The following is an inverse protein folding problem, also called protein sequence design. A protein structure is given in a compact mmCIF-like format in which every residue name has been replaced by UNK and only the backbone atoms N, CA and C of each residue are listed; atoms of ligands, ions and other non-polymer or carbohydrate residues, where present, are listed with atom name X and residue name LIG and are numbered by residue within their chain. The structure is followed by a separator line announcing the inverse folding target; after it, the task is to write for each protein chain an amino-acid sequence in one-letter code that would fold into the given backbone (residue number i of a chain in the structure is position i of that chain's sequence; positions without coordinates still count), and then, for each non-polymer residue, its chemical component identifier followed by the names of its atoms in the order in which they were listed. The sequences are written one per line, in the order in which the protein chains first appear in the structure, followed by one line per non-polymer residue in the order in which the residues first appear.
data_IF_816491247264
#
_entry.id   IF_816491247264
#
_cell.length_a   1.000
_cell.length_b   1.000
_cell.length_c   1.000
_cell.angle_alpha   90.00
_cell.angle_beta   90.00
_cell.angle_gamma   90.00
#
_symmetry.space_group_name_H-M   'P 1'
#
loop_
_entity.id
_entity.type
_entity.pdbx_description
1 polymer ?
#
# COMPACT_ATOMS: atom_id res chain seq x y z
N UNK A 1 27.25 -56.98 6.71
CA UNK A 1 27.11 -56.25 7.67
C UNK A 1 26.17 -56.52 8.37
N UNK A 2 26.02 -56.13 9.77
CA UNK A 2 25.01 -57.09 10.23
C UNK A 2 23.31 -56.21 10.75
N UNK A 3 22.50 -56.90 11.21
CA UNK A 3 21.45 -55.73 11.34
C UNK A 3 20.93 -54.64 12.36
N UNK A 4 22.07 -54.99 13.33
CA UNK A 4 21.73 -54.36 14.15
C UNK A 4 22.70 -52.78 13.67
N UNK A 5 23.47 -52.93 12.86
CA UNK A 5 24.37 -51.80 12.44
C UNK A 5 23.09 -50.47 11.58
N UNK A 6 22.23 -51.58 10.98
CA UNK A 6 21.08 -50.91 10.13
C UNK A 6 20.20 -50.27 11.56
N UNK A 7 20.21 -50.29 12.35
CA UNK A 7 19.36 -49.98 13.18
C UNK A 7 19.72 -48.85 13.75
N UNK A 8 21.21 -48.70 14.23
CA UNK A 8 21.80 -47.27 14.37
C UNK A 8 22.08 -46.52 13.89
N UNK A 9 21.85 -46.11 12.43
CA UNK A 9 22.20 -45.84 11.38
C UNK A 9 20.34 -44.87 11.38
N UNK A 10 19.79 -45.87 11.29
CA UNK A 10 17.88 -45.40 11.20
C UNK A 10 17.56 -44.24 11.93
N UNK A 11 17.97 -44.48 13.32
CA UNK A 11 17.79 -43.87 14.73
C UNK A 11 18.63 -42.48 14.39
N UNK A 12 19.92 -42.29 14.00
CA UNK A 12 20.78 -41.40 13.51
C UNK A 12 19.76 -40.32 12.72
N UNK A 13 19.54 -41.16 11.30
CA UNK A 13 18.73 -40.26 10.29
C UNK A 13 17.49 -39.57 10.75
N UNK A 14 16.86 -40.44 11.79
CA UNK A 14 15.52 -39.80 12.20
C UNK A 14 15.28 -38.99 13.17
N UNK A 15 16.68 -38.51 13.91
CA UNK A 15 16.85 -37.33 14.67
C UNK A 15 17.79 -36.13 14.39
N UNK A 16 18.13 -36.47 13.02
CA UNK A 16 18.48 -35.84 12.43
C UNK A 16 17.58 -34.85 11.50
N UNK A 17 16.62 -35.41 11.55
CA UNK A 17 15.10 -34.82 10.52
C UNK A 17 14.59 -34.46 11.43
N UNK A 18 14.14 -34.33 12.46
CA UNK A 18 13.50 -33.76 13.42
C UNK A 18 14.56 -32.22 14.06
N UNK A 19 15.92 -32.38 14.09
CA UNK A 19 16.74 -31.16 14.39
C UNK A 19 16.33 -30.29 13.24
N UNK A 20 16.02 -30.37 11.79
CA UNK A 20 15.97 -29.35 11.11
C UNK A 20 15.33 -29.28 10.61
N UNK A 21 14.02 -29.85 10.86
CA UNK A 21 12.30 -29.00 10.86
C UNK A 21 12.23 -28.07 12.15
N UNK A 22 13.28 -27.85 12.79
CA UNK A 22 12.38 -27.54 13.92
C UNK A 22 13.29 -25.50 14.26
N UNK A 23 13.71 -24.95 13.06
CA UNK A 23 14.09 -24.14 12.63
C UNK A 23 13.03 -22.67 12.04
N UNK A 24 12.06 -22.70 11.87
CA UNK A 24 10.76 -22.51 10.96
C UNK A 24 9.63 -21.73 11.69
N UNK A 25 9.89 -21.00 13.24
CA UNK A 25 8.66 -20.24 13.56
C UNK A 25 9.07 -19.29 14.57
N UNK A 26 9.77 -18.30 14.02
CA UNK A 26 10.36 -17.16 15.29
C UNK A 26 10.45 -15.99 14.24
N UNK A 27 9.43 -15.55 12.80
CA UNK A 27 9.10 -14.48 12.55
C UNK A 27 8.29 -13.89 13.57
N UNK A 28 8.65 -13.18 14.52
CA UNK A 28 8.19 -12.32 14.86
C UNK A 28 7.39 -11.16 13.87
N UNK A 29 6.52 -11.27 13.79
CA UNK A 29 5.36 -9.69 13.10
C UNK A 29 5.62 -9.07 14.21
N UNK A 30 6.61 -8.40 14.24
CA UNK A 30 6.73 -6.74 14.84
C UNK A 30 5.34 -5.88 14.20
N UNK A 31 4.20 -6.40 15.03
CA UNK A 31 3.04 -5.87 14.54
C UNK A 31 3.30 -4.54 14.76
N UNK A 32 3.35 -3.93 13.21
CA UNK A 32 3.43 -2.52 12.87
C UNK A 32 2.63 -2.08 14.05
N UNK A 33 3.35 -0.47 14.99
CA UNK A 33 2.49 0.11 15.95
C UNK A 33 1.72 1.36 14.44
N UNK A 34 0.71 0.47 14.94
CA UNK A 34 0.04 0.84 13.73
C UNK A 34 0.05 2.80 13.32
N UNK A 35 0.87 3.97 12.68
CA UNK A 35 1.10 4.45 12.78
C UNK A 35 -0.20 5.02 12.13
N UNK A 36 -1.44 5.42 12.97
CA UNK A 36 -2.46 5.75 11.84
C UNK A 36 -2.44 6.65 10.80
N UNK A 37 -1.87 6.25 9.43
CA UNK A 37 -1.69 7.12 9.16
C UNK A 37 -2.96 7.25 7.72
N UNK A 38 -3.18 8.78 7.19
CA UNK A 38 -4.51 8.73 6.28
C UNK A 38 -4.52 8.49 5.16
N UNK A 39 -5.49 8.06 4.08
CA UNK A 39 -5.44 7.69 3.02
C UNK A 39 -3.97 8.16 1.96
N UNK A 40 -4.13 9.20 2.14
CA UNK A 40 -2.42 10.03 1.59
C UNK A 40 -1.58 9.02 1.82
N UNK A 41 -1.28 8.55 2.59
CA UNK A 41 0.24 7.67 2.84
C UNK A 41 0.36 6.66 2.17
N UNK A 42 -1.06 6.43 1.82
CA UNK A 42 -0.84 4.30 1.34
C UNK A 42 -0.12 4.60 -0.14
N UNK A 43 1.24 3.60 -0.61
CA UNK A 43 1.71 3.78 -1.27
C UNK A 43 1.16 3.86 -2.60
N UNK A 44 1.56 4.52 -4.19
CA UNK A 44 0.58 4.06 -5.52
C UNK A 44 0.81 2.57 -5.75
N UNK A 45 1.09 1.72 -5.50
CA UNK A 45 1.46 0.36 -6.14
C UNK A 45 0.07 -0.16 -4.96
N UNK A 46 0.32 0.17 -3.44
CA UNK A 46 -0.90 -0.48 -2.76
C UNK A 46 -2.64 -0.29 -3.28
N UNK A 47 -2.32 1.43 -3.99
CA UNK A 47 -3.70 1.97 -4.52
C UNK A 47 -3.91 1.25 -5.19
N UNK A 48 -2.81 1.01 -6.56
CA UNK A 48 -3.53 -0.11 -7.47
C UNK A 48 -3.62 -1.30 -7.53
N UNK A 49 -3.32 -2.05 -6.36
CA UNK A 49 -3.58 -3.23 -6.10
C UNK A 49 -4.90 -3.38 -5.39
N UNK A 50 -5.16 -2.22 -4.23
CA UNK A 50 -6.74 -2.21 -4.23
C UNK A 50 -7.72 -1.88 -4.96
N UNK A 51 -7.13 -1.06 -6.26
CA UNK A 51 -8.26 -0.63 -7.45
C UNK A 51 -8.50 -1.92 -8.23
N UNK A 52 -7.51 -2.76 -8.26
CA UNK A 52 -7.90 -3.90 -9.12
C UNK A 52 -8.48 -4.77 -8.46
N UNK A 53 -8.56 -4.84 -6.96
CA UNK A 53 -9.38 -5.91 -6.24
C UNK A 53 -10.48 -5.25 -5.96
N UNK A 54 -11.26 -4.16 -5.70
CA UNK A 54 -12.20 -3.23 -6.16
C UNK A 54 -11.91 -1.58 -6.72
N UNK A 55 -12.28 -1.92 -8.14
CA UNK A 55 -12.21 -0.51 -8.25
C UNK A 55 -13.18 0.83 -7.83
N UNK A 56 -14.44 0.65 -7.66
CA UNK A 56 -15.62 1.40 -6.94
C UNK A 56 -15.46 1.80 -5.80
N UNK A 57 -15.40 1.20 -5.29
CA UNK A 57 -15.19 1.53 -4.05
C UNK A 57 -13.61 2.01 -3.02
N UNK A 58 -12.87 1.62 -4.38
CA UNK A 58 -11.32 2.15 -3.87
C UNK A 58 -10.87 3.62 -4.63
N UNK A 59 -11.67 4.05 -5.22
CA UNK A 59 -11.93 5.46 -6.04
C UNK A 59 -12.63 6.01 -5.47
N UNK A 60 -13.92 6.00 -4.61
CA UNK A 60 -14.83 6.70 -4.08
C UNK A 60 -14.31 7.19 -2.44
N UNK A 61 -13.64 6.08 -1.43
CA UNK A 61 -12.82 6.25 -0.39
C UNK A 61 -11.79 7.20 -0.47
N UNK A 62 -10.71 6.79 -2.06
CA UNK A 62 -9.32 7.70 -2.31
C UNK A 62 -9.42 9.14 -2.78
N UNK A 63 -11.02 8.95 -3.34
CA UNK A 63 -11.16 10.66 -3.81
C UNK A 63 -12.22 11.51 -2.90
N UNK A 64 -12.87 11.20 -1.78
CA UNK A 64 -13.18 11.70 -0.65
C UNK A 64 -12.43 11.96 0.05
N UNK A 65 -11.21 11.69 0.45
CA UNK A 65 -10.07 11.66 1.37
C UNK A 65 -9.64 13.05 0.10
N UNK A 66 -9.16 12.86 -0.70
CA UNK A 66 -8.71 13.63 -1.60
C UNK A 66 -8.88 15.22 -1.67
N UNK A 67 -10.89 15.09 -1.92
CA UNK A 67 -11.21 16.74 -1.54
C UNK A 67 -11.30 17.52 -0.43
N UNK A 68 -11.15 16.41 0.01
CA UNK A 68 -10.98 16.66 1.96
C UNK A 68 -9.37 17.47 2.09
N UNK A 69 -8.53 16.68 1.72
CA UNK A 69 -7.07 17.07 1.60
C UNK A 69 -6.98 18.19 0.97
N UNK A 70 -7.54 18.76 -0.53
CA UNK A 70 -7.43 19.58 -1.39
C UNK A 70 -8.07 20.61 -0.54
N UNK A 71 -9.31 20.47 -0.05
CA UNK A 71 -10.20 21.76 0.48
C UNK A 71 -9.09 22.48 1.73
N UNK A 72 -8.71 21.53 2.12
CA UNK A 72 -7.69 21.78 3.58
C UNK A 72 -6.73 22.70 3.08
N UNK A 73 -5.58 22.58 1.73
CA UNK A 73 -4.42 22.59 1.19
C UNK A 73 -5.50 24.62 1.13
N UNK A 74 -6.69 24.51 0.38
CA UNK A 74 -7.01 25.60 -0.37
C UNK A 74 -7.50 26.85 0.51
N UNK A 75 -7.13 26.46 2.25
CA UNK A 75 -7.71 27.20 3.22
C UNK A 75 -6.06 27.66 3.81
N UNK A 76 -5.48 26.98 3.90
CA UNK A 76 -4.43 27.43 4.86
C UNK A 76 -2.99 27.61 3.80
N UNK A 77 -3.29 27.28 2.16
CA UNK A 77 -2.03 27.96 2.19
C UNK A 77 -2.88 29.59 1.35
N UNK A 78 -4.23 30.09 1.05
CA UNK A 78 -5.16 30.72 0.76
C UNK A 78 -5.17 30.99 -0.39
N UNK A 79 -4.56 29.60 -1.38
CA UNK A 79 -5.22 29.53 -2.86
C UNK A 79 -6.23 29.80 -2.79
N UNK A 80 -6.70 30.13 -3.89
CA UNK A 80 -8.31 30.26 -4.90
C UNK A 80 -8.49 29.17 -5.53
N UNK A 81 -7.68 28.17 -5.33
CA UNK A 81 -8.02 27.29 -6.58
C UNK A 81 -9.47 26.55 -6.66
N UNK A 82 -10.63 26.23 -7.76
CA UNK A 82 -11.08 25.79 -8.05
C UNK A 82 -11.21 24.06 -8.14
N UNK A 83 -11.30 24.23 -6.96
CA UNK A 83 -11.73 22.36 -7.31
C UNK A 83 -12.97 21.77 -8.14
N UNK A 84 -13.60 22.51 -8.60
CA UNK A 84 -14.87 21.76 -9.62
C UNK A 84 -13.86 22.54 -10.89
N UNK A 85 -12.79 22.79 -11.06
CA UNK A 85 -12.23 23.37 -12.70
C UNK A 85 -12.00 22.11 -13.73
N UNK A 86 -11.83 21.01 -12.69
CA UNK A 86 -11.79 19.47 -13.44
C UNK A 86 -13.08 18.93 -13.17
N UNK A 87 -13.38 18.25 -14.25
CA UNK A 87 -14.83 17.06 -13.89
C UNK A 87 -13.65 15.84 -13.07
N UNK A 88 -14.90 15.24 -12.20
CA UNK A 88 -14.31 14.42 -11.08
C UNK A 88 -13.89 13.45 -11.97
N UNK A 89 -14.15 12.97 -13.17
CA UNK A 89 -13.10 11.45 -13.89
C UNK A 89 -12.49 11.99 -14.35
N UNK A 90 -11.82 13.06 -14.66
CA UNK A 90 -10.65 13.76 -14.68
C UNK A 90 -10.00 13.54 -13.49
N UNK A 91 -9.57 13.85 -12.25
CA UNK A 91 -9.28 14.35 -11.56
C UNK A 91 -9.37 12.78 -10.91
N UNK A 92 -9.88 12.11 -11.18
CA UNK A 92 -9.46 10.49 -10.58
C UNK A 92 -8.63 9.81 -11.66
N UNK A 93 -9.20 10.44 -12.93
CA UNK A 93 -7.79 9.19 -13.90
C UNK A 93 -6.45 10.16 -13.81
N UNK A 94 -6.33 11.38 -13.39
CA UNK A 94 -5.40 11.94 -13.23
C UNK A 94 -4.11 11.25 -11.90
N UNK A 95 -5.39 10.79 -10.85
CA UNK A 95 -4.48 10.56 -9.91
C UNK A 95 -3.85 8.90 -10.58
N UNK A 96 -4.65 8.00 -11.33
CA UNK A 96 -4.41 6.87 -11.19
C UNK A 96 -3.47 6.76 -12.83
N UNK A 97 -3.10 8.05 -13.69
CA UNK A 97 -2.20 7.98 -14.48
C UNK A 97 -1.14 8.43 -13.43
N UNK A 98 -0.94 9.19 -12.13
CA UNK A 98 0.38 9.53 -11.56
C UNK A 98 0.69 8.20 -10.65
N UNK A 99 0.26 7.51 -10.33
CA UNK A 99 0.32 6.89 -9.63
C UNK A 99 0.91 5.40 -10.23
N UNK A 100 0.40 4.97 -11.68
CA UNK A 100 1.00 3.47 -12.53
C UNK A 100 2.35 4.10 -12.67
N UNK A 101 2.69 5.14 -12.67
CA UNK A 101 4.31 5.82 -13.19
C UNK A 101 5.32 6.10 -12.00
N UNK A 102 4.58 5.98 -10.41
CA UNK A 102 5.67 5.87 -9.82
C UNK A 102 4.97 5.08 -8.23
N UNK A 103 5.09 3.87 -8.47
CA UNK A 103 4.12 2.58 -7.74
C UNK A 103 4.68 3.16 -6.03
N UNK A 104 6.28 3.84 -6.03
CA UNK A 104 6.57 3.96 -4.38
C UNK A 104 6.08 5.33 -3.86
N UNK A 105 5.66 6.14 -4.49
CA UNK A 105 4.85 7.73 -3.85
C UNK A 105 3.88 7.32 -3.56
N UNK A 106 3.59 8.44 -2.50
CA UNK A 106 2.24 8.07 -1.93
C UNK A 106 1.17 8.68 -2.52
N UNK A 107 -0.03 8.38 -2.58
CA UNK A 107 -1.71 8.99 -3.15
C UNK A 107 -1.46 10.32 -3.07
N UNK A 108 -0.96 10.94 -1.68
CA UNK A 108 -1.11 12.58 -0.83
C UNK A 108 -0.39 13.18 -2.31
N UNK A 109 0.87 12.61 -2.95
CA UNK A 109 1.72 12.96 -4.47
C UNK A 109 0.73 13.30 -5.28
N UNK A 110 -0.01 12.28 -5.90
CA UNK A 110 -0.74 11.91 -6.68
C UNK A 110 -1.78 13.23 -6.81
N UNK A 111 -2.18 13.57 -5.62
CA UNK A 111 -3.29 14.42 -5.31
C UNK A 111 -2.97 15.59 -5.01
N UNK A 112 -1.30 16.09 -4.72
CA UNK A 112 -1.22 17.30 -4.98
C UNK A 112 -1.07 17.61 -6.12
N UNK A 113 -0.35 16.75 -6.84
CA UNK A 113 0.01 16.95 -8.11
C UNK A 113 -1.35 17.65 -9.00
N UNK A 114 -2.58 16.67 -8.83
CA UNK A 114 -4.28 17.24 -9.45
C UNK A 114 -4.58 18.77 -8.94
N UNK A 115 -4.24 19.19 -7.46
CA UNK A 115 -4.39 20.26 -7.02
C UNK A 115 -3.45 21.70 -7.49
N UNK A 116 -2.02 21.35 -7.94
CA UNK A 116 -1.16 22.34 -8.50
C UNK A 116 -1.53 22.82 -9.92
N UNK A 117 -2.64 21.81 -10.65
CA UNK A 117 -2.58 22.00 -12.27
C UNK A 117 -4.30 22.04 -11.59
N UNK A 118 -5.10 22.57 -10.96
CA UNK A 118 -6.40 23.04 -11.10
C UNK A 118 -6.29 24.29 -11.59
N UNK A 119 -7.53 25.14 -12.11
CA UNK A 119 -7.43 26.45 -12.23
C UNK A 119 -7.78 27.32 -11.29
N UNK A 120 -7.31 28.36 -11.15
CA UNK A 120 -7.77 29.49 -10.13
C UNK A 120 -9.55 29.77 -10.49
N UNK A 121 -9.89 30.39 -9.08
CA UNK A 121 -11.20 30.32 -9.02
C UNK A 121 -11.70 31.99 -9.35
#
# INVERSE_FOLDING_TARGET
MGPLARGRVMRLVVAFVLAASGVASGYAEEGEKGTIAGAGWVSCGEYAQKYQADPQNTEDYFYAWAQGYMSGLNQALWQKKNLRGWPIARQKQHIRAYCDKRPLANVVAAVQDVFDNLPAR
#
